data_IF_890503691356
#
_entry.id   IF_890503691356
#
_cell.length_a   1.000
_cell.length_b   1.000
_cell.length_c   1.000
_cell.angle_alpha   90.00
_cell.angle_beta   90.00
_cell.angle_gamma   90.00
#
_symmetry.space_group_name_H-M   'P 1'
#
loop_
_entity.id
_entity.type
_entity.pdbx_description
1 polymer ?
#
# COMPACT_ATOMS: atom_id res chain seq x y z
N UNK A 1 31.41 -12.95 -68.72
CA UNK A 1 30.36 -13.13 -68.14
C UNK A 1 30.64 -14.07 -67.06
N UNK A 2 29.94 -14.05 -66.10
CA UNK A 2 28.96 -15.19 -65.34
C UNK A 2 30.12 -15.60 -64.05
N UNK A 3 30.54 -14.60 -62.95
CA UNK A 3 29.84 -15.99 -61.46
C UNK A 3 30.76 -16.65 -61.07
N UNK A 4 31.10 -17.35 -59.83
CA UNK A 4 30.34 -16.31 -58.61
C UNK A 4 31.74 -17.08 -57.67
N UNK A 5 32.11 -16.62 -56.11
CA UNK A 5 32.66 -17.02 -55.25
C UNK A 5 31.80 -17.27 -54.36
N UNK A 6 32.89 -18.69 -54.10
CA UNK A 6 32.32 -20.01 -53.14
C UNK A 6 32.43 -19.34 -51.72
N UNK A 7 31.20 -18.39 -51.13
CA UNK A 7 32.01 -17.85 -50.16
C UNK A 7 30.63 -18.83 -49.37
N UNK A 8 31.55 -18.85 -48.08
CA UNK A 8 31.42 -19.87 -46.52
C UNK A 8 29.65 -19.56 -46.10
N UNK A 9 28.93 -20.70 -45.93
CA UNK A 9 27.74 -20.51 -45.14
C UNK A 9 28.06 -20.26 -43.72
N UNK A 10 28.48 -19.41 -43.23
CA UNK A 10 28.21 -18.83 -42.25
C UNK A 10 26.50 -19.10 -41.64
N UNK A 11 26.76 -20.44 -40.84
CA UNK A 11 25.84 -20.61 -39.86
C UNK A 11 25.64 -19.60 -38.40
N UNK A 12 24.49 -18.91 -38.67
CA UNK A 12 24.66 -18.11 -37.66
C UNK A 12 23.91 -18.98 -36.37
N UNK A 13 25.42 -19.13 -35.93
CA UNK A 13 24.70 -19.98 -34.14
C UNK A 13 23.78 -18.56 -33.90
N UNK A 14 22.57 -19.51 -33.82
CA UNK A 14 21.55 -18.20 -32.71
C UNK A 14 22.23 -18.77 -31.56
N UNK A 15 22.72 -17.83 -30.63
CA UNK A 15 23.08 -17.82 -29.49
C UNK A 15 21.58 -17.44 -28.55
N UNK A 16 21.20 -18.58 -28.39
CA UNK A 16 20.04 -18.43 -27.37
C UNK A 16 20.51 -18.27 -25.90
N UNK A 17 20.84 -16.55 -25.76
CA UNK A 17 20.77 -16.33 -24.10
C UNK A 17 19.52 -15.88 -23.36
N UNK A 18 18.98 -17.13 -23.23
CA UNK A 18 18.24 -16.80 -22.36
C UNK A 18 19.00 -16.81 -20.88
N UNK A 19 18.41 -15.54 -20.24
CA UNK A 19 18.72 -15.30 -18.43
C UNK A 19 20.29 -14.00 -18.80
N UNK A 20 20.03 -13.12 -19.19
CA UNK A 20 20.99 -12.23 -18.56
C UNK A 20 19.98 -10.87 -17.41
N UNK A 21 20.42 -10.76 -16.37
CA UNK A 21 19.18 -9.72 -15.36
C UNK A 21 20.07 -8.22 -16.12
N UNK A 22 19.80 -7.94 -17.81
CA UNK A 22 20.32 -6.69 -17.77
C UNK A 22 19.08 -5.77 -18.05
N UNK A 23 17.73 -6.14 -17.39
CA UNK A 23 16.79 -4.76 -17.68
C UNK A 23 17.15 -3.53 -17.22
N UNK A 24 17.25 -4.35 -15.72
CA UNK A 24 17.69 -2.76 -14.96
C UNK A 24 19.09 -1.57 -15.45
N UNK A 25 19.81 -2.67 -16.24
CA UNK A 25 20.75 -1.41 -16.40
C UNK A 25 20.35 -0.80 -17.97
N UNK A 26 20.20 -1.34 -18.87
CA UNK A 26 19.67 -1.01 -20.38
C UNK A 26 18.79 0.07 -19.91
N UNK A 27 17.36 -0.10 -19.26
CA UNK A 27 16.62 0.96 -18.47
C UNK A 27 16.88 2.46 -18.31
N UNK A 28 18.22 2.21 -17.43
CA UNK A 28 18.91 3.09 -16.45
C UNK A 28 19.56 4.13 -17.55
N UNK A 29 20.64 3.10 -18.79
CA UNK A 29 21.04 4.18 -19.10
C UNK A 29 20.27 4.70 -20.03
N UNK A 30 19.35 3.94 -20.89
CA UNK A 30 18.13 4.67 -21.68
C UNK A 30 17.00 5.82 -21.23
N UNK A 31 17.41 6.01 -19.75
CA UNK A 31 16.59 7.18 -19.44
C UNK A 31 17.26 8.47 -19.16
N UNK A 32 18.71 8.11 -18.98
CA UNK A 32 20.06 9.29 -18.85
C UNK A 32 19.74 9.74 -20.19
N UNK A 33 20.39 8.78 -21.41
CA UNK A 33 20.46 9.29 -22.86
C UNK A 33 18.85 10.29 -22.82
N UNK A 34 18.11 9.60 -22.42
CA UNK A 34 16.57 10.81 -23.20
C UNK A 34 16.23 12.10 -22.55
N UNK A 35 17.53 12.02 -20.91
CA UNK A 35 17.68 13.64 -20.42
C UNK A 35 18.60 14.33 -21.74
N UNK A 36 19.56 13.53 -21.63
CA UNK A 36 20.64 14.63 -22.28
C UNK A 36 20.41 14.86 -23.89
N UNK A 37 19.68 14.04 -24.61
CA UNK A 37 19.26 13.97 -25.88
C UNK A 37 17.55 15.22 -25.61
N UNK A 38 17.36 15.52 -24.67
CA UNK A 38 15.73 16.38 -24.40
C UNK A 38 16.59 17.88 -24.75
N UNK A 39 15.63 18.42 -26.05
CA UNK A 39 15.79 19.75 -26.35
C UNK A 39 14.63 20.92 -25.68
N UNK A 40 14.44 20.23 -24.58
CA UNK A 40 13.48 20.85 -23.02
C UNK A 40 14.16 21.75 -22.43
N UNK A 41 13.83 23.79 -22.66
CA UNK A 41 14.91 24.05 -22.57
C UNK A 41 14.47 24.88 -21.04
N UNK A 42 13.33 24.25 -20.04
CA UNK A 42 12.84 24.51 -18.91
C UNK A 42 13.80 24.46 -17.72
N UNK A 43 14.04 25.19 -17.17
CA UNK A 43 15.15 25.26 -15.95
C UNK A 43 15.12 24.34 -14.98
N UNK A 44 14.01 23.02 -14.88
CA UNK A 44 13.67 22.03 -14.30
C UNK A 44 14.59 20.97 -15.58
N UNK A 45 14.61 21.25 -16.98
CA UNK A 45 15.09 20.05 -17.57
C UNK A 45 16.62 20.69 -17.80
N UNK A 46 16.90 21.87 -17.88
CA UNK A 46 18.02 21.76 -17.46
C UNK A 46 18.96 21.66 -16.12
N UNK A 47 18.36 21.55 -15.22
CA UNK A 47 18.64 21.08 -13.67
C UNK A 47 19.14 19.72 -14.39
N UNK A 48 17.81 18.59 -14.38
CA UNK A 48 17.99 17.44 -14.44
C UNK A 48 19.17 17.21 -15.98
N UNK A 49 19.52 17.81 -16.88
CA UNK A 49 20.85 17.82 -17.20
C UNK A 49 21.87 17.90 -16.60
N UNK A 50 22.01 18.61 -15.65
CA UNK A 50 23.14 18.99 -14.46
C UNK A 50 23.72 17.99 -13.63
N UNK A 51 22.26 17.86 -13.52
CA UNK A 51 23.02 16.21 -12.71
C UNK A 51 22.62 14.76 -13.22
N UNK A 52 22.28 14.39 -14.43
CA UNK A 52 22.59 13.78 -15.26
C UNK A 52 23.64 13.62 -15.43
N UNK A 53 24.88 14.90 -15.44
CA UNK A 53 26.14 14.63 -16.06
C UNK A 53 26.93 15.19 -14.89
N UNK A 54 26.64 15.42 -13.63
CA UNK A 54 27.36 15.94 -12.16
C UNK A 54 28.08 14.70 -11.36
N UNK A 55 27.09 13.35 -11.96
CA UNK A 55 26.93 12.41 -10.78
C UNK A 55 26.94 11.00 -11.80
N UNK A 56 27.63 9.93 -11.25
CA UNK A 56 27.85 9.00 -11.66
C UNK A 56 26.27 8.50 -12.28
N UNK A 57 26.39 7.69 -13.49
CA UNK A 57 24.88 6.91 -13.96
C UNK A 57 24.01 6.68 -12.83
N UNK A 58 24.75 5.92 -11.97
CA UNK A 58 23.76 4.91 -10.59
C UNK A 58 23.23 6.23 -9.76
N UNK A 59 24.06 6.68 -9.53
CA UNK A 59 23.44 7.81 -8.42
C UNK A 59 22.28 9.27 -9.25
N UNK A 60 23.12 9.34 -10.43
CA UNK A 60 21.83 10.45 -11.33
C UNK A 60 20.76 9.68 -11.75
N UNK A 61 20.39 8.62 -11.87
CA UNK A 61 19.52 7.72 -12.41
C UNK A 61 18.61 8.00 -10.90
N UNK A 62 19.14 7.10 -9.85
CA UNK A 62 18.48 7.23 -8.29
C UNK A 62 17.66 8.58 -7.97
N UNK A 63 18.68 9.70 -8.12
CA UNK A 63 18.30 10.84 -7.73
C UNK A 63 17.53 11.77 -9.00
N UNK A 64 17.47 11.67 -9.96
CA UNK A 64 16.10 11.84 -11.32
C UNK A 64 15.06 11.45 -11.16
N UNK A 65 15.09 10.13 -10.42
CA UNK A 65 13.37 8.85 -10.06
C UNK A 65 12.94 9.37 -8.74
N UNK A 66 14.13 9.83 -7.67
CA UNK A 66 13.34 9.83 -6.87
C UNK A 66 13.16 11.01 -6.02
N UNK A 67 13.68 12.05 -7.15
CA UNK A 67 13.22 13.99 -6.54
C UNK A 67 12.72 14.15 -7.49
N UNK A 68 11.72 15.13 -6.72
CA UNK A 68 11.18 16.35 -7.02
C UNK A 68 11.65 17.39 -7.24
N UNK A 69 12.19 18.05 -8.08
CA UNK A 69 12.50 19.51 -8.23
C UNK A 69 11.58 20.43 -8.50
N UNK A 70 11.36 21.35 -6.78
CA UNK A 70 10.46 22.57 -6.70
C UNK A 70 10.27 23.73 -7.07
N UNK A 71 10.05 24.56 -6.62
CA UNK A 71 10.79 26.27 -6.81
C UNK A 71 11.79 26.36 -6.12
N UNK A 72 12.20 27.38 -6.58
CA UNK A 72 13.38 28.54 -5.80
C UNK A 72 12.50 29.52 -5.37
N UNK A 73 12.63 29.90 -3.87
CA UNK A 73 12.26 31.18 -3.21
C UNK A 73 13.36 31.57 -2.37
N UNK A 74 13.53 32.68 -2.62
CA UNK A 74 14.50 33.52 -2.11
C UNK A 74 15.59 32.78 -2.59
N UNK A 75 16.78 32.50 -1.34
CA UNK A 75 17.79 31.86 -0.86
C UNK A 75 17.60 30.36 -1.02
N UNK A 76 16.44 29.53 -1.03
CA UNK A 76 16.66 28.36 -0.82
C UNK A 76 15.70 27.33 -1.98
N UNK A 77 16.19 26.62 -2.44
CA UNK A 77 15.69 25.65 -3.54
C UNK A 77 14.87 24.09 -2.80
N UNK A 78 13.62 23.66 -2.99
CA UNK A 78 12.74 22.71 -2.64
C UNK A 78 13.02 21.70 -2.96
N UNK A 79 13.45 20.41 -2.54
CA UNK A 79 13.38 19.16 -3.34
C UNK A 79 13.14 18.25 -2.39
N UNK A 80 11.69 17.35 -3.08
CA UNK A 80 10.82 16.83 -2.39
C UNK A 80 11.41 15.07 -2.82
N UNK A 81 11.36 14.07 -1.93
CA UNK A 81 11.66 13.02 -2.08
C UNK A 81 10.32 12.23 -2.33
N UNK A 82 10.45 11.29 -3.48
CA UNK A 82 9.44 10.41 -4.13
C UNK A 82 9.85 9.25 -3.58
N UNK A 83 10.97 8.47 -3.19
CA UNK A 83 11.62 7.25 -2.34
C UNK A 83 12.73 7.71 -1.89
N UNK A 84 12.50 6.20 -0.88
CA UNK A 84 13.73 6.73 0.46
C UNK A 84 15.27 6.43 -0.59
N UNK A 85 15.96 7.49 -0.75
CA UNK A 85 17.30 7.52 -0.61
C UNK A 85 18.21 8.30 -0.27
N UNK A 86 19.31 7.71 0.66
CA UNK A 86 20.19 8.46 1.20
C UNK A 86 20.80 9.58 0.38
N UNK A 87 21.06 10.70 0.48
CA UNK A 87 21.78 11.90 0.26
C UNK A 87 22.63 12.28 0.70
N UNK A 88 23.82 11.85 0.64
CA UNK A 88 25.66 12.20 1.68
C UNK A 88 25.14 13.96 1.60
N UNK A 89 26.28 14.67 2.30
CA UNK A 89 26.64 16.00 2.09
C UNK A 89 26.86 16.24 1.11
N UNK A 90 28.02 15.54 0.32
CA UNK A 90 28.51 15.29 -1.10
C UNK A 90 27.62 15.66 -2.17
N UNK A 91 26.64 14.64 -1.88
CA UNK A 91 25.68 15.03 -2.65
C UNK A 91 24.59 15.83 -2.74
N UNK A 92 24.18 16.57 -1.94
CA UNK A 92 23.83 17.49 -1.70
C UNK A 92 24.17 18.93 -2.03
N UNK A 93 25.24 19.22 -1.92
CA UNK A 93 26.76 20.55 -2.21
C UNK A 93 26.89 20.02 -3.85
N UNK A 94 26.96 18.94 -4.69
CA UNK A 94 26.77 18.89 -5.60
C UNK A 94 25.31 19.20 -6.56
N UNK A 95 24.10 18.77 -5.82
CA UNK A 95 22.77 18.62 -6.59
C UNK A 95 22.90 20.95 -5.87
N UNK A 96 23.11 21.15 -5.19
CA UNK A 96 22.52 22.75 -4.94
C UNK A 96 23.90 23.58 -6.21
N UNK A 97 25.05 23.20 -5.99
CA UNK A 97 26.20 23.46 -7.46
C UNK A 97 24.98 23.30 -8.24
N UNK A 98 24.30 22.38 -8.89
CA UNK A 98 23.72 22.12 -10.41
C UNK A 98 22.66 22.73 -9.94
N UNK A 99 21.52 23.06 -9.11
CA UNK A 99 20.65 24.26 -8.89
C UNK A 99 21.06 25.99 -8.93
N UNK A 100 22.06 25.96 -8.61
CA UNK A 100 22.78 27.72 -8.71
C UNK A 100 23.33 27.72 -10.22
N UNK A 101 23.77 26.97 -10.93
CA UNK A 101 23.97 27.03 -12.25
C UNK A 101 23.10 27.32 -12.98
N UNK A 102 21.64 26.82 -12.77
CA UNK A 102 20.49 27.03 -13.45
C UNK A 102 19.56 28.52 -13.05
N UNK A 103 19.42 28.27 -11.73
CA UNK A 103 18.52 29.43 -11.13
C UNK A 103 19.12 30.72 -10.68
N UNK A 104 20.47 29.81 -10.11
CA UNK A 104 21.30 31.49 -9.86
C UNK A 104 21.95 31.20 -8.53
N UNK A 105 23.10 32.25 -8.35
CA UNK A 105 23.98 32.11 -7.16
C UNK A 105 23.67 32.71 -5.90
N UNK A 106 22.58 33.24 -5.86
CA UNK A 106 21.67 33.62 -4.79
C UNK A 106 20.77 32.07 -4.10
N UNK A 107 20.40 31.26 -4.78
CA UNK A 107 19.96 30.13 -3.92
C UNK A 107 21.87 29.28 -3.07
N UNK A 108 21.18 29.66 -1.78
CA UNK A 108 22.60 29.15 -0.68
C UNK A 108 22.18 27.52 0.01
N UNK A 109 20.77 27.61 -0.36
CA UNK A 109 20.77 26.25 0.76
C UNK A 109 19.57 25.47 -0.25
N UNK A 110 19.64 24.14 0.34
CA UNK A 110 18.93 22.93 -0.50
C UNK A 110 17.79 22.59 0.62
N UNK A 111 16.88 22.33 0.40
CA UNK A 111 15.97 22.34 1.23
C UNK A 111 15.00 20.90 0.94
N UNK A 112 15.41 19.82 1.35
CA UNK A 112 14.81 18.71 1.13
C UNK A 112 13.95 18.28 2.31
N UNK A 113 12.84 17.78 1.79
CA UNK A 113 11.97 17.36 2.95
C UNK A 113 11.92 15.57 2.17
N UNK A 114 12.32 15.16 3.83
CA UNK A 114 12.34 13.36 3.46
C UNK A 114 11.22 13.09 2.69
N UNK A 115 11.46 11.48 2.25
CA UNK A 115 10.15 10.92 1.68
C UNK A 115 9.42 10.33 3.03
N UNK A 116 8.14 10.74 2.94
CA UNK A 116 7.30 10.55 3.95
C UNK A 116 6.99 9.24 3.28
N UNK A 117 6.97 7.94 3.71
CA UNK A 117 6.17 7.13 3.43
C UNK A 117 4.60 7.45 3.70
N UNK A 118 3.72 7.29 3.09
CA UNK A 118 2.37 6.92 3.41
C UNK A 118 1.93 6.05 4.44
N UNK A 119 2.39 6.19 5.83
CA UNK A 119 1.71 5.69 6.43
C UNK A 119 0.36 4.89 6.29
N UNK A 120 0.17 4.41 5.05
CA UNK A 120 -1.18 3.95 4.77
C UNK A 120 -1.39 2.62 5.62
N UNK A 121 -1.98 3.01 6.61
CA UNK A 121 -2.94 2.15 7.39
C UNK A 121 -4.12 2.22 6.42
N UNK A 122 -4.73 1.45 5.49
CA UNK A 122 -5.72 1.45 5.07
C UNK A 122 -6.91 2.37 5.31
N UNK A 123 -7.11 3.26 4.63
CA UNK A 123 -8.53 3.79 5.00
C UNK A 123 -9.71 3.11 5.50
N UNK A 124 -9.60 1.67 4.59
CA UNK A 124 -10.51 0.64 4.95
C UNK A 124 -9.47 -0.05 6.88
N UNK A 125 -8.66 0.20 7.06
CA UNK A 125 -8.23 -0.33 8.53
C UNK A 125 -8.55 0.93 9.67
N UNK A 126 -8.70 2.12 9.42
CA UNK A 126 -8.78 3.14 10.34
C UNK A 126 -10.63 3.00 10.33
N UNK A 127 -11.21 2.65 9.28
CA UNK A 127 -12.88 2.11 8.73
C UNK A 127 -13.07 1.65 9.90
N UNK A 128 -12.39 -0.08 9.65
CA UNK A 128 -12.70 -1.19 10.57
C UNK A 128 -12.51 -0.82 12.04
N UNK A 129 -11.41 -0.33 12.71
CA UNK A 129 -11.16 0.25 13.55
C UNK A 129 -11.41 1.67 14.24
N UNK A 130 -12.52 2.12 13.99
CA UNK A 130 -13.72 3.46 14.14
C UNK A 130 -14.50 2.46 14.69
N UNK A 131 -14.64 1.26 13.67
CA UNK A 131 -15.96 0.83 13.97
C UNK A 131 -16.11 0.02 14.97
N UNK A 132 -15.09 -1.11 15.50
CA UNK A 132 -14.19 -1.57 16.49
C UNK A 132 -14.76 -0.78 17.93
N UNK A 133 -14.11 0.45 17.67
CA UNK A 133 -14.09 1.28 18.60
C UNK A 133 -15.83 1.31 19.25
N UNK A 134 -16.01 1.75 18.52
CA UNK A 134 -17.75 2.17 18.53
C UNK A 134 -18.57 0.74 19.43
N UNK A 135 -17.97 0.05 18.31
CA UNK A 135 -19.03 -1.31 18.90
C UNK A 135 -18.97 -1.87 20.16
N UNK A 136 -17.32 -1.72 20.70
CA UNK A 136 -16.68 -1.64 22.19
C UNK A 136 -17.61 -0.78 23.01
N UNK A 137 -18.16 0.48 22.75
CA UNK A 137 -18.63 1.30 23.49
C UNK A 137 -19.92 0.80 24.13
N UNK A 138 -20.55 0.58 22.74
CA UNK A 138 -22.07 -0.07 22.54
C UNK A 138 -22.20 -1.65 23.38
N UNK A 139 -21.15 -2.17 23.33
CA UNK A 139 -21.13 -4.33 23.75
C UNK A 139 -20.56 -3.80 25.21
N UNK A 140 -19.82 -3.11 25.67
CA UNK A 140 -18.57 -3.48 26.37
C UNK A 140 -17.52 -3.93 26.00
N UNK A 141 -16.19 -3.54 26.43
CA UNK A 141 -15.07 -4.05 25.70
C UNK A 141 -14.74 -5.23 25.93
N UNK A 142 -15.16 -5.65 27.28
CA UNK A 142 -15.04 -7.11 28.15
C UNK A 142 -16.20 -7.79 27.78
N UNK A 143 -17.09 -7.55 27.08
CA UNK A 143 -18.30 -8.01 26.62
C UNK A 143 -17.71 -9.67 25.79
N UNK A 144 -18.22 -10.98 25.82
CA UNK A 144 -18.03 -11.67 25.14
C UNK A 144 -18.56 -11.74 23.72
N UNK A 145 -19.79 -11.19 23.85
CA UNK A 145 -20.23 -10.80 22.47
C UNK A 145 -19.33 -9.98 21.58
N UNK A 146 -19.23 -9.10 21.98
CA UNK A 146 -17.87 -7.87 21.82
C UNK A 146 -16.83 -8.44 21.04
N UNK A 147 -16.08 -9.77 22.21
CA UNK A 147 -15.18 -10.21 21.14
C UNK A 147 -14.69 -11.17 20.74
N UNK A 148 -16.57 -11.69 20.22
CA UNK A 148 -17.00 -12.69 19.12
C UNK A 148 -16.88 -12.03 17.81
N UNK A 149 -17.75 -10.72 17.99
CA UNK A 149 -17.96 -9.97 17.00
C UNK A 149 -16.33 -9.05 16.39
N UNK A 150 -15.93 -8.79 17.22
CA UNK A 150 -14.50 -8.03 16.46
C UNK A 150 -13.90 -9.61 16.18
N UNK A 151 -13.54 -10.73 16.54
CA UNK A 151 -12.71 -11.41 15.70
C UNK A 151 -13.74 -12.08 14.37
N UNK A 152 -15.04 -11.87 14.42
CA UNK A 152 -15.60 -12.01 12.84
C UNK A 152 -15.37 -11.03 11.92
N UNK A 153 -15.90 -9.34 12.64
CA UNK A 153 -15.29 -8.34 11.74
C UNK A 153 -13.78 -8.60 11.57
N UNK A 154 -12.76 -8.58 12.38
CA UNK A 154 -11.15 -8.63 11.38
C UNK A 154 -10.90 -9.90 10.59
N UNK A 155 -12.16 -11.05 10.77
CA UNK A 155 -11.94 -12.30 9.33
C UNK A 155 -12.77 -11.75 8.35
N UNK A 156 -13.83 -11.61 8.49
CA UNK A 156 -15.08 -10.92 7.28
C UNK A 156 -15.19 -9.42 6.85
N UNK A 157 -14.90 -8.43 7.39
CA UNK A 157 -15.13 -7.22 7.51
C UNK A 157 -16.06 -6.56 8.32
N UNK A 158 -16.06 -5.40 8.39
CA UNK A 158 -17.44 -4.57 9.02
C UNK A 158 -18.56 -4.79 8.48
N UNK A 159 -18.68 -5.24 6.80
CA UNK A 159 -20.22 -5.09 6.66
C UNK A 159 -20.77 -6.30 6.46
N UNK A 160 -20.09 -7.43 6.37
CA UNK A 160 -20.39 -8.34 7.01
C UNK A 160 -21.13 -8.94 8.66
N UNK A 161 -20.07 -7.69 9.43
CA UNK A 161 -20.71 -7.77 10.48
C UNK A 161 -21.81 -6.89 11.05
N UNK A 162 -22.29 -5.96 10.01
CA UNK A 162 -23.15 -5.10 10.04
C UNK A 162 -24.30 -5.68 9.64
N UNK A 163 -24.35 -6.45 8.28
CA UNK A 163 -25.26 -6.96 7.60
C UNK A 163 -26.18 -8.15 8.39
N UNK A 164 -25.34 -9.25 9.05
CA UNK A 164 -25.40 -10.32 9.58
C UNK A 164 -25.46 -10.54 11.38
N UNK A 165 -24.36 -9.98 11.73
CA UNK A 165 -23.94 -10.48 13.18
C UNK A 165 -24.75 -9.66 14.08
N UNK A 166 -24.42 -8.07 13.36
CA UNK A 166 -25.82 -6.94 14.11
C UNK A 166 -27.52 -7.47 14.47
N UNK A 167 -27.67 -8.62 13.57
CA UNK A 167 -29.13 -8.75 13.95
C UNK A 167 -29.51 -10.00 14.93
N UNK A 168 -28.11 -10.38 15.60
CA UNK A 168 -27.81 -11.07 16.80
C UNK A 168 -28.05 -10.22 18.18
N UNK A 169 -29.12 -11.19 19.05
CA UNK A 169 -28.96 -10.66 20.31
C UNK A 169 -29.25 -11.41 21.21
N UNK A 170 -28.13 -11.55 22.31
CA UNK A 170 -27.85 -12.06 23.26
C UNK A 170 -29.66 -11.94 24.46
N UNK A 171 -30.00 -13.54 24.32
CA UNK A 171 -30.90 -13.66 25.21
C UNK A 171 -30.40 -13.95 26.64
N UNK A 172 -29.53 -14.98 26.64
CA UNK A 172 -28.73 -15.25 27.96
C UNK A 172 -27.81 -15.20 28.01
N UNK A 173 -26.77 -15.72 29.38
CA UNK A 173 -25.37 -15.84 29.38
C UNK A 173 -24.99 -16.78 30.67
N UNK A 174 -24.97 -17.78 30.26
CA UNK A 174 -24.34 -18.88 31.29
C UNK A 174 -23.26 -19.20 31.68
N UNK A 175 -22.50 -18.29 32.45
CA UNK A 175 -21.27 -18.44 32.72
C UNK A 175 -20.62 -19.88 33.37
N UNK A 176 -21.34 -20.27 34.07
CA UNK A 176 -21.51 -21.53 34.78
C UNK A 176 -20.64 -22.81 33.70
N UNK A 177 -22.01 -22.59 32.93
CA UNK A 177 -22.17 -23.91 31.66
C UNK A 177 -21.32 -23.12 30.41
N UNK A 178 -20.41 -22.20 30.17
CA UNK A 178 -20.15 -21.55 29.65
C UNK A 178 -20.75 -21.36 27.97
N UNK A 179 -22.14 -21.03 28.16
CA UNK A 179 -22.94 -20.95 27.33
C UNK A 179 -23.62 -19.50 26.89
N UNK A 180 -23.98 -20.03 26.03
CA UNK A 180 -24.33 -18.31 24.89
C UNK A 180 -25.78 -18.47 24.38
N UNK A 181 -26.73 -17.96 24.71
CA UNK A 181 -27.97 -18.38 24.02
C UNK A 181 -28.33 -16.90 23.36
N UNK A 182 -28.26 -16.93 22.10
CA UNK A 182 -28.48 -15.57 21.23
C UNK A 182 -30.09 -15.82 19.96
N UNK A 183 -30.45 -15.16 19.73
CA UNK A 183 -31.61 -14.48 18.69
C UNK A 183 -31.69 -14.13 17.66
N UNK A 184 -32.35 -13.81 16.21
CA UNK A 184 -32.23 -13.60 15.13
C UNK A 184 -33.12 -12.20 15.63
N UNK A 185 -32.76 -11.21 15.62
CA UNK A 185 -34.18 -9.83 15.20
C UNK A 185 -35.17 -10.40 14.58
N UNK A 186 -34.80 -11.31 13.15
CA UNK A 186 -35.54 -11.44 12.00
C UNK A 186 -35.66 -12.85 11.42
N UNK A 187 -36.72 -13.51 11.08
CA UNK A 187 -36.51 -14.89 10.34
C UNK A 187 -35.83 -14.75 9.33
N UNK A 188 -35.72 -13.73 8.32
CA UNK A 188 -34.71 -13.86 7.73
C UNK A 188 -33.07 -14.00 7.68
N UNK A 189 -32.87 -13.34 8.50
CA UNK A 189 -31.70 -13.25 9.50
C UNK A 189 -31.31 -14.95 9.99
N UNK A 190 -32.25 -15.32 10.82
CA UNK A 190 -31.76 -16.68 11.57
C UNK A 190 -31.87 -17.74 9.97
N UNK A 191 -32.56 -17.76 9.63
CA UNK A 191 -32.40 -18.42 8.12
C UNK A 191 -30.69 -18.28 7.55
N UNK A 192 -30.69 -17.16 7.37
CA UNK A 192 -29.41 -16.98 6.89
C UNK A 192 -28.27 -17.30 7.57
N UNK A 193 -27.82 -16.98 8.59
CA UNK A 193 -26.89 -17.55 9.79
C UNK A 193 -27.11 -19.06 10.23
N UNK A 194 -27.77 -19.92 9.83
CA UNK A 194 -28.21 -20.50 10.35
C UNK A 194 -27.48 -21.36 8.80
N UNK A 195 -27.92 -21.16 7.62
CA UNK A 195 -27.07 -21.55 6.58
C UNK A 195 -25.50 -21.32 6.15
N UNK A 196 -25.33 -20.31 6.58
CA UNK A 196 -24.04 -19.56 6.20
C UNK A 196 -22.62 -19.59 7.40
N UNK A 197 -23.31 -19.43 8.22
CA UNK A 197 -22.34 -19.05 9.39
C UNK A 197 -22.31 -19.73 11.00
N UNK A 198 -23.41 -20.26 11.03
CA UNK A 198 -22.68 -21.33 12.00
C UNK A 198 -21.63 -21.90 12.52
N UNK A 199 -20.94 -22.55 11.57
CA UNK A 199 -19.50 -22.76 11.81
C UNK A 199 -18.80 -21.79 12.08
N UNK A 200 -18.54 -20.77 11.74
CA UNK A 200 -17.89 -19.87 11.97
C UNK A 200 -18.10 -19.15 13.03
N UNK A 201 -19.38 -18.79 13.70
CA UNK A 201 -20.00 -18.50 15.20
C UNK A 201 -19.45 -19.45 16.34
N UNK A 202 -19.82 -20.61 16.06
CA UNK A 202 -18.75 -21.96 16.39
C UNK A 202 -17.21 -21.98 16.85
N UNK A 203 -16.64 -21.71 15.91
CA UNK A 203 -15.16 -21.18 15.80
C UNK A 203 -15.08 -19.86 16.87
N UNK A 204 -15.97 -18.68 16.55
CA UNK A 204 -15.88 -17.58 17.71
C UNK A 204 -16.28 -17.38 18.85
N UNK A 205 -17.23 -18.50 19.21
CA UNK A 205 -17.22 -18.55 20.64
C UNK A 205 -16.06 -19.42 20.98
N UNK A 206 -15.89 -20.65 20.77
CA UNK A 206 -14.78 -21.42 20.85
C UNK A 206 -13.55 -20.85 21.76
N UNK A 207 -12.64 -19.94 20.68
CA UNK A 207 -12.24 -19.24 20.66
C UNK A 207 -11.86 -18.20 22.20
N UNK A 208 -13.36 -17.89 22.50
CA UNK A 208 -13.65 -17.30 23.93
C UNK A 208 -13.93 -17.83 24.75
N UNK A 209 -14.09 -19.60 24.63
CA UNK A 209 -13.77 -20.39 26.05
C UNK A 209 -15.22 -20.62 26.25
N UNK A 210 -15.99 -19.83 25.04
CA UNK A 210 -17.93 -20.57 24.85
C UNK A 210 -18.08 -20.97 24.13
N UNK A 211 -19.49 -21.66 24.53
CA UNK A 211 -20.40 -22.21 23.20
C UNK A 211 -21.32 -21.03 23.14
N UNK A 212 -22.23 -21.77 22.14
CA UNK A 212 -23.64 -21.40 21.82
C UNK A 212 -24.48 -21.84 21.30
N UNK A 213 -25.85 -21.21 21.66
CA UNK A 213 -27.00 -21.81 21.28
C UNK A 213 -27.59 -20.30 20.71
N UNK A 214 -27.92 -21.28 19.18
CA UNK A 214 -29.23 -20.29 18.31
C UNK A 214 -30.55 -20.42 18.46
N UNK A 215 -31.53 -19.65 19.09
CA UNK A 215 -32.94 -20.47 19.87
C UNK A 215 -33.75 -19.41 18.10
N UNK A 216 -34.41 -20.97 18.11
CA UNK A 216 -34.96 -20.88 16.72
C UNK A 216 -36.20 -19.48 16.62
N UNK A 217 -36.10 -18.44 15.46
CA UNK A 217 -37.14 -17.80 15.53
C UNK A 217 -37.93 -18.34 15.45
N UNK A 218 -38.84 -17.62 16.63
CA UNK A 218 -40.65 -18.29 16.38
C UNK A 218 -41.40 -16.38 16.48
N UNK A 219 -41.58 -16.19 15.85
CA UNK A 219 -43.19 -15.22 15.50
C UNK A 219 -43.89 -15.30 16.49
N UNK A 220 -43.61 -15.59 17.97
CA UNK A 220 -45.01 -15.16 18.96
C UNK A 220 -44.67 -13.87 19.12
N UNK A 221 -45.42 -13.20 19.14
CA UNK A 221 -46.34 -11.97 18.71
C UNK A 221 -47.48 -12.25 18.21
N UNK A 222 -48.18 -13.43 18.60
CA UNK A 222 -49.68 -13.28 18.81
C UNK A 222 -49.94 -12.97 20.13
N UNK A 223 -50.80 -11.35 20.32
CA UNK A 223 -51.66 -10.63 21.36
C UNK A 223 -51.70 -11.72 22.30
#
# INVERSE_FOLDING_TARGET
MAKALANELRTTDQANRDNCKFDNEFNKEKYLTQIETSANLSKESQLKHKIAGSFEAAMAYQILTSCSFGPAVRTKFFVKLLKNITLTECDRSKILQAVQDVYGYEIQELQVTPFEQPTTVSQKQINEEKYLLNLSKQLGSNSIWYKVRESLTKRYGQTIDKKYFSELNIINEDNVSKKIFIKAKTGFADSYITSNHMENLAHAFKAQGFSFELVKFSNFNKI
#
